data_IF_554420061751
#
_entry.id   IF_554420061751
#
_cell.length_a   1.000
_cell.length_b   1.000
_cell.length_c   1.000
_cell.angle_alpha   90.00
_cell.angle_beta   90.00
_cell.angle_gamma   90.00
#
_symmetry.space_group_name_H-M   'P 1'
#
loop_
_entity.id
_entity.type
_entity.pdbx_description
1 polymer ?
#
# COMPACT_ATOMS: atom_id res chain seq x y z
N UNK A 1 -13.40 -18.58 -6.02
CA UNK A 1 -12.55 -17.33 -5.63
C UNK A 1 -13.74 -16.14 -4.56
N UNK A 2 -13.89 -16.12 -3.87
CA UNK A 2 -15.06 -15.01 -3.48
C UNK A 2 -14.15 -13.57 -3.94
N UNK A 3 -14.99 -12.45 -4.18
CA UNK A 3 -14.24 -11.16 -4.69
C UNK A 3 -13.73 -10.51 -3.58
N UNK A 4 -14.45 -10.63 -2.12
CA UNK A 4 -13.37 -10.38 -1.01
C UNK A 4 -12.51 -10.81 -1.00
N UNK A 5 -11.74 -12.00 -1.15
CA UNK A 5 -10.09 -12.99 -1.19
C UNK A 5 -10.04 -12.65 -1.86
N UNK A 6 -9.88 -11.97 -3.32
CA UNK A 6 -9.06 -11.61 -4.23
C UNK A 6 -8.75 -10.01 -3.93
N UNK A 7 -9.81 -9.34 -3.06
CA UNK A 7 -9.50 -8.15 -3.04
C UNK A 7 -8.37 -8.39 -1.54
N UNK A 8 -8.54 -9.06 -0.86
CA UNK A 8 -7.45 -9.35 0.23
C UNK A 8 -6.24 -9.38 -0.21
N UNK A 9 -6.00 -10.60 -1.11
CA UNK A 9 -4.60 -11.03 -1.38
C UNK A 9 -3.87 -10.02 -2.17
N UNK A 10 -4.81 -9.16 -3.38
CA UNK A 10 -4.64 -8.28 -4.25
C UNK A 10 -4.09 -7.10 -3.70
N UNK A 11 -4.10 -6.68 -2.33
CA UNK A 11 -3.62 -5.46 -1.61
C UNK A 11 -2.41 -5.22 -2.11
N UNK A 12 -1.51 -5.59 -1.47
CA UNK A 12 -0.21 -5.44 -1.67
C UNK A 12 0.47 -5.38 -2.84
N UNK A 13 0.32 -6.52 -3.76
CA UNK A 13 0.62 -5.92 -5.36
C UNK A 13 -0.09 -5.03 -5.68
N UNK A 14 -1.28 -4.18 -5.11
CA UNK A 14 -1.57 -3.51 -5.88
C UNK A 14 -1.05 -1.89 -5.55
N UNK A 15 -0.67 -1.77 -3.98
CA UNK A 15 0.06 -0.73 -3.70
C UNK A 15 1.45 -0.78 -4.11
N UNK A 16 1.65 -1.52 -4.50
CA UNK A 16 3.54 -2.16 -5.06
C UNK A 16 3.18 -1.28 -6.41
N UNK A 17 2.27 -1.61 -7.70
CA UNK A 17 2.16 -1.48 -9.11
C UNK A 17 1.43 0.44 -8.50
N UNK A 18 0.99 0.96 -7.57
CA UNK A 18 0.76 2.04 -7.25
C UNK A 18 2.05 3.08 -7.13
N UNK A 19 2.96 2.35 -6.48
CA UNK A 19 3.86 3.94 -6.03
C UNK A 19 5.19 3.12 -7.25
N UNK A 20 5.02 2.16 -8.20
CA UNK A 20 6.12 2.30 -9.72
C UNK A 20 5.25 3.11 -10.56
N UNK A 21 4.03 3.50 -10.14
CA UNK A 21 3.33 4.96 -11.16
C UNK A 21 3.66 5.71 -10.92
N UNK A 22 3.90 6.37 -9.17
CA UNK A 22 4.76 6.86 -8.64
C UNK A 22 6.64 7.31 -9.39
N UNK A 23 7.37 6.46 -9.25
CA UNK A 23 8.36 6.05 -9.52
C UNK A 23 8.27 6.73 -11.14
N UNK A 24 7.49 6.25 -12.07
CA UNK A 24 7.42 6.96 -13.55
C UNK A 24 7.12 8.20 -13.62
N UNK A 25 5.97 8.78 -13.22
CA UNK A 25 5.25 10.18 -13.10
C UNK A 25 6.35 10.73 -12.25
N UNK A 26 7.19 10.75 -11.30
CA UNK A 26 7.78 11.40 -10.43
C UNK A 26 9.09 11.01 -10.33
N UNK A 27 9.83 10.98 -11.53
CA UNK A 27 11.19 10.55 -11.28
C UNK A 27 12.76 11.17 -10.29
N UNK A 28 12.21 12.46 -10.02
CA UNK A 28 12.38 13.54 -9.29
C UNK A 28 12.31 12.85 -7.40
N UNK A 29 11.37 12.13 -7.73
CA UNK A 29 10.64 11.55 -5.91
C UNK A 29 12.12 10.84 -5.30
N UNK A 30 12.37 11.06 -4.27
CA UNK A 30 13.73 10.38 -3.61
C UNK A 30 13.21 8.87 -2.94
N UNK A 31 14.24 8.02 -3.45
CA UNK A 31 13.54 6.57 -3.29
C UNK A 31 13.32 6.23 -1.78
N UNK A 32 13.88 6.63 -1.08
CA UNK A 32 13.33 6.87 0.40
C UNK A 32 11.90 7.48 1.11
N UNK A 33 11.20 8.11 0.09
CA UNK A 33 9.88 8.24 0.57
C UNK A 33 8.94 6.99 -0.26
N UNK A 34 9.39 5.83 -0.88
CA UNK A 34 8.46 5.35 -1.57
C UNK A 34 8.19 4.62 -0.44
N UNK A 35 8.99 4.13 0.70
CA UNK A 35 7.64 3.43 2.00
C UNK A 35 6.50 3.60 2.24
N UNK A 36 6.99 5.31 2.43
CA UNK A 36 5.88 6.52 2.66
C UNK A 36 4.41 6.53 1.63
N UNK A 37 4.95 6.56 0.83
CA UNK A 37 4.08 6.35 -0.53
C UNK A 37 3.13 4.90 -0.12
N UNK A 38 3.67 3.93 -0.32
CA UNK A 38 3.06 2.73 0.07
C UNK A 38 2.28 2.57 1.11
N UNK A 39 2.34 3.63 2.44
CA UNK A 39 2.01 3.57 2.99
C UNK A 39 0.53 4.38 2.72
N UNK A 40 0.77 5.61 2.35
CA UNK A 40 -0.27 6.33 2.10
C UNK A 40 -1.28 5.52 1.03
N UNK A 41 -1.03 5.10 0.35
CA UNK A 41 -1.60 3.94 -0.51
C UNK A 41 -2.27 2.72 0.09
N UNK A 42 -1.96 2.49 1.07
CA UNK A 42 -2.44 1.23 1.91
C UNK A 42 -3.72 1.88 2.54
N UNK A 43 -3.69 3.01 3.21
CA UNK A 43 -4.28 3.46 3.99
C UNK A 43 -5.62 4.25 3.14
N UNK A 44 -5.46 4.62 1.82
CA UNK A 44 -6.19 5.74 1.28
C UNK A 44 -7.09 4.59 0.66
N UNK A 45 -6.44 3.15 -0.09
CA UNK A 45 -7.44 2.54 -1.00
C UNK A 45 -8.03 1.84 0.02
N UNK A 46 -7.90 1.14 1.46
CA UNK A 46 -8.67 0.75 1.98
C UNK A 46 -9.76 1.68 2.56
N UNK A 47 -9.56 2.55 3.39
CA UNK A 47 -10.65 3.44 3.71
C UNK A 47 -11.57 4.12 2.40
N UNK A 48 -10.91 4.05 1.23
CA UNK A 48 -12.20 4.08 0.27
C UNK A 48 -13.01 3.04 -0.53
N UNK A 49 -12.05 2.06 -0.18
CA UNK A 49 -13.04 0.88 -0.77
C UNK A 49 -13.82 0.79 1.01
N UNK A 50 -13.15 0.77 1.93
CA UNK A 50 -14.36 0.62 3.29
C UNK A 50 -15.52 1.29 3.56
N UNK A 51 -15.42 2.62 3.30
CA UNK A 51 -16.28 3.59 3.04
C UNK A 51 -17.51 3.43 1.72
N UNK A 52 -16.96 2.74 0.76
CA UNK A 52 -18.18 2.04 -0.11
C UNK A 52 -18.87 1.03 0.29
N UNK A 53 -18.17 0.26 1.30
CA UNK A 53 -18.65 -1.23 1.42
C UNK A 53 -19.22 -1.02 2.80
N UNK A 54 -19.76 0.27 3.18
CA UNK A 54 -20.12 0.46 4.79
C UNK A 54 -19.41 -0.05 5.84
N UNK A 55 -18.29 -0.38 5.93
CA UNK A 55 -16.90 -0.90 7.13
C UNK A 55 -16.82 0.37 7.73
N UNK A 56 -16.67 0.11 9.07
CA UNK A 56 -16.54 0.86 9.73
C UNK A 56 -14.66 1.64 9.74
N UNK A 57 -15.14 3.29 9.76
CA UNK A 57 -13.44 3.69 9.50
C UNK A 57 -12.12 3.48 9.83
N UNK A 58 -12.74 3.19 11.33
CA UNK A 58 -11.30 3.03 12.08
C UNK A 58 -11.06 1.69 11.78
N UNK A 59 -11.66 -0.01 11.41
CA UNK A 59 -11.16 -1.13 10.87
C UNK A 59 -10.59 -1.04 9.37
N UNK A 60 -11.26 0.10 8.43
CA UNK A 60 -10.49 0.06 6.96
C UNK A 60 -9.44 0.47 7.15
N UNK A 61 -9.50 2.26 8.20
CA UNK A 61 -7.68 2.79 8.12
C UNK A 61 -6.79 1.63 8.97
N UNK A 62 -7.14 0.76 9.75
CA UNK A 62 -6.18 0.11 10.72
C UNK A 62 -5.90 -1.36 9.64
N UNK A 63 -6.69 -1.81 8.73
CA UNK A 63 -6.56 -2.76 7.46
C UNK A 63 -5.56 -2.02 6.45
N UNK A 64 -5.38 -0.89 5.80
CA UNK A 64 -4.62 -0.55 5.02
C UNK A 64 -3.70 -0.09 6.21
N UNK A 65 -3.22 0.52 7.20
CA UNK A 65 -1.75 0.32 8.02
C UNK A 65 -1.29 -0.83 7.79
N UNK A 66 -2.16 -2.24 7.93
CA UNK A 66 -1.16 -3.07 7.96
C UNK A 66 -0.76 -3.78 6.53
N UNK A 67 -1.56 -3.62 5.30
CA UNK A 67 -1.20 -3.18 3.91
C UNK A 67 -0.41 -2.36 3.29
N UNK A 68 -0.43 -1.53 4.22
CA UNK A 68 1.11 -0.47 3.13
C UNK A 68 2.39 -0.89 4.14
N UNK A 69 1.91 -0.89 5.44
CA UNK A 69 3.27 -1.34 6.25
C UNK A 69 3.84 -2.98 5.55
N UNK A 70 3.15 -3.71 5.39
CA UNK A 70 3.34 -4.81 4.48
C UNK A 70 4.53 -4.74 3.13
N UNK A 71 3.55 -3.53 2.40
CA UNK A 71 3.68 -3.19 1.18
C UNK A 71 5.44 -2.39 1.15
N UNK A 72 5.65 -1.33 2.18
CA UNK A 72 6.61 -1.15 2.45
C UNK A 72 7.80 -0.89 3.38
N UNK A 73 7.72 -2.30 3.83
CA UNK A 73 8.78 -3.54 3.74
C UNK A 73 9.36 -4.02 2.97
N UNK A 74 9.00 -4.16 1.70
CA UNK A 74 9.87 -4.32 0.45
C UNK A 74 10.78 -3.64 -0.17
N UNK A 75 10.22 -1.70 0.69
CA UNK A 75 11.38 -0.72 -0.29
C UNK A 75 12.14 -0.86 1.30
N UNK A 76 12.49 -0.64 2.65
CA UNK A 76 13.05 -0.53 3.49
C UNK A 76 13.87 -2.07 3.43
N UNK A 77 13.39 -2.94 3.07
CA UNK A 77 14.73 -4.33 2.84
C UNK A 77 15.36 -4.06 2.17
N UNK A 78 15.44 -2.92 1.27
CA UNK A 78 16.53 -3.03 -0.10
C UNK A 78 18.02 -2.39 0.68
N UNK A 79 17.43 -1.80 1.63
CA UNK A 79 19.04 -1.08 2.60
C UNK A 79 19.64 -2.04 3.11
N UNK A 80 19.02 -3.11 4.08
CA UNK A 80 19.59 -3.99 5.15
C UNK A 80 20.65 -4.91 4.17
N UNK A 81 20.63 -5.81 2.81
CA UNK A 81 20.60 -6.87 2.11
C UNK A 81 22.01 -6.30 1.73
N UNK A 82 22.61 -4.96 1.72
CA UNK A 82 23.49 -4.05 0.86
C UNK A 82 24.40 -3.78 2.45
N UNK A 83 24.28 -4.16 3.55
CA UNK A 83 25.31 -3.80 4.64
C UNK A 83 26.42 -4.85 5.18
#
# INVERSE_FOLDING_TARGET
MELRELIGMAGVPVIVALVEVVKRVGPEVPERTYPVWALVFGIGLNVLVGWQLGVDPMVSALTGIVAGLAASGLYSQAKVAIG
#
